data_IF_622640820235
#
_entry.id   IF_622640820235
#
_cell.length_a   1.000
_cell.length_b   1.000
_cell.length_c   1.000
_cell.angle_alpha   90.00
_cell.angle_beta   90.00
_cell.angle_gamma   90.00
#
_symmetry.space_group_name_H-M   'P 1'
#
loop_
_entity.id
_entity.type
_entity.pdbx_description
1 polymer ?
#
# COMPACT_ATOMS: atom_id res chain seq x y z
N UNK A 1 -13.14 8.01 -16.39
CA UNK A 1 -12.31 7.41 -15.28
C UNK A 1 -10.69 7.43 -15.52
N UNK A 2 -9.87 7.79 -15.69
CA UNK A 2 -8.47 7.66 -16.11
C UNK A 2 -8.00 6.25 -15.63
N UNK A 3 -7.05 5.59 -16.20
CA UNK A 3 -6.63 4.36 -15.81
C UNK A 3 -6.02 4.62 -14.96
N UNK A 4 -5.77 2.97 -14.28
CA UNK A 4 -5.04 3.73 -12.86
C UNK A 4 -3.81 3.48 -13.14
N UNK A 5 -3.47 3.18 -13.98
CA UNK A 5 -2.32 3.94 -14.86
C UNK A 5 -1.34 5.09 -15.00
N UNK A 6 -2.60 5.80 -15.27
CA UNK A 6 -2.67 7.16 -15.91
C UNK A 6 -2.41 8.13 -14.09
N UNK A 7 -3.26 7.44 -13.07
CA UNK A 7 -2.81 8.30 -12.06
C UNK A 7 -1.57 7.97 -11.15
N UNK A 8 -1.03 6.79 -11.68
CA UNK A 8 0.28 6.59 -11.04
C UNK A 8 0.96 7.45 -12.12
N UNK A 9 1.02 7.68 -12.76
CA UNK A 9 1.49 8.72 -13.80
C UNK A 9 1.82 9.92 -13.54
N UNK A 10 0.31 10.34 -12.80
CA UNK A 10 0.11 12.21 -12.32
C UNK A 10 0.55 12.33 -10.85
N UNK A 11 0.80 11.20 -10.22
CA UNK A 11 1.83 11.09 -8.99
C UNK A 11 3.09 11.38 -9.32
N UNK A 12 3.35 10.40 -10.42
CA UNK A 12 5.32 10.43 -10.34
C UNK A 12 5.93 11.58 -10.39
N UNK A 13 5.64 12.82 -10.66
CA UNK A 13 6.25 13.96 -10.44
C UNK A 13 6.20 14.16 -8.64
N UNK A 14 5.49 13.68 -8.05
CA UNK A 14 5.71 13.94 -6.53
C UNK A 14 6.42 12.78 -6.01
N UNK A 15 6.35 11.77 -6.50
CA UNK A 15 6.88 10.36 -6.52
C UNK A 15 8.66 10.28 -6.32
N UNK A 16 9.06 10.92 -6.94
CA UNK A 16 10.77 11.39 -7.30
C UNK A 16 11.55 11.78 -6.28
N UNK A 17 10.98 12.69 -5.54
CA UNK A 17 11.67 12.96 -4.02
C UNK A 17 11.96 11.79 -2.98
N UNK A 18 11.31 10.95 -3.34
CA UNK A 18 10.87 9.77 -2.23
C UNK A 18 11.25 8.45 -3.07
N UNK A 19 11.75 7.99 -3.96
CA UNK A 19 12.26 7.01 -4.68
C UNK A 19 13.18 6.34 -4.05
N UNK A 20 14.90 6.77 -3.59
CA UNK A 20 15.58 6.69 -2.93
C UNK A 20 15.39 5.90 -1.59
N UNK A 21 14.51 6.25 -0.84
CA UNK A 21 13.59 5.86 0.29
C UNK A 21 12.89 4.94 0.12
N UNK A 22 12.05 4.62 -0.84
CA UNK A 22 11.44 4.06 -1.29
C UNK A 22 12.38 2.20 -1.79
N UNK A 23 13.19 2.65 -2.58
CA UNK A 23 14.40 1.78 -2.86
C UNK A 23 15.11 0.80 -1.80
N UNK A 24 15.21 1.69 -0.79
CA UNK A 24 15.97 1.07 0.85
C UNK A 24 15.10 0.43 1.22
N UNK A 25 14.05 1.01 1.90
CA UNK A 25 12.71 0.11 1.97
C UNK A 25 12.31 -0.87 1.66
N UNK A 26 12.25 -1.18 0.04
CA UNK A 26 11.83 -2.51 -0.66
C UNK A 26 12.83 -3.27 -0.23
N UNK A 27 13.88 -2.63 -0.61
CA UNK A 27 15.04 -3.87 -0.55
C UNK A 27 15.14 -4.77 1.13
N UNK A 28 15.01 -3.85 2.04
CA UNK A 28 15.54 -4.13 3.31
C UNK A 28 14.19 -4.87 3.78
N UNK A 29 12.92 -5.04 3.33
CA UNK A 29 11.34 -5.90 3.68
C UNK A 29 11.61 -6.91 2.60
N UNK A 30 12.46 -7.11 1.31
CA UNK A 30 12.13 -7.91 0.22
C UNK A 30 10.90 -7.96 -0.44
N UNK A 31 10.41 -6.52 -0.44
CA UNK A 31 9.08 -6.04 -1.76
C UNK A 31 9.80 -5.11 -2.74
N UNK A 32 9.14 -5.49 -3.57
CA UNK A 32 9.53 -4.48 -4.96
C UNK A 32 9.19 -2.96 -5.17
N UNK A 33 9.97 -2.33 -4.69
CA UNK A 33 10.19 -0.85 -4.57
C UNK A 33 8.69 0.35 -5.19
N UNK A 34 8.37 -0.81 -6.31
CA UNK A 34 7.45 -0.40 -7.71
C UNK A 34 5.80 -0.40 -6.56
N UNK A 35 6.15 -1.48 -6.23
CA UNK A 35 4.50 -2.05 -4.89
C UNK A 35 4.66 -0.49 -3.88
N UNK A 36 5.53 -0.58 -3.16
CA UNK A 36 5.81 0.73 -2.35
C UNK A 36 5.16 2.16 -2.85
N UNK A 37 5.65 2.54 -4.14
CA UNK A 37 5.28 3.39 -5.02
C UNK A 37 3.85 3.73 -4.96
N UNK A 38 2.63 2.40 -5.52
CA UNK A 38 1.90 1.90 -6.00
C UNK A 38 0.99 2.23 -4.55
N UNK A 39 1.02 1.97 -3.74
CA UNK A 39 0.38 2.13 -2.50
C UNK A 39 0.29 3.95 -2.02
N UNK A 40 1.91 4.19 -1.90
CA UNK A 40 2.15 5.35 -1.75
C UNK A 40 1.04 6.52 -2.67
N UNK A 41 0.51 6.01 -4.31
CA UNK A 41 0.14 6.91 -5.00
C UNK A 41 -1.26 6.61 -4.82
N UNK A 42 -2.05 5.31 -4.54
CA UNK A 42 -3.47 5.17 -4.10
C UNK A 42 -3.76 5.62 -2.52
N UNK A 43 -2.85 5.93 -1.60
CA UNK A 43 -3.11 5.97 -0.58
C UNK A 43 -3.06 7.79 -0.03
N UNK A 44 -1.84 8.66 -1.05
CA UNK A 44 -2.17 9.81 -0.60
C UNK A 44 -1.84 10.83 -1.82
N UNK A 45 -1.42 9.97 -3.20
CA UNK A 45 -0.92 10.70 -4.16
C UNK A 45 -0.05 11.67 -3.92
N UNK A 46 0.80 10.37 -3.22
CA UNK A 46 2.46 11.29 -3.11
C UNK A 46 2.90 11.82 -1.90
N UNK A 47 1.72 11.93 -0.65
CA UNK A 47 1.13 13.34 -0.24
C UNK A 47 0.57 14.36 -0.46
N UNK A 48 0.49 14.73 -1.77
CA UNK A 48 -1.17 15.58 -2.21
C UNK A 48 -1.91 15.59 -1.52
N UNK A 49 -2.75 14.66 -1.13
CA UNK A 49 -4.33 14.86 -0.18
C UNK A 49 -3.84 14.69 1.28
N UNK A 50 -3.07 14.76 1.36
CA UNK A 50 -2.65 14.81 3.74
C UNK A 50 -2.91 16.06 4.28
N UNK A 51 -3.05 16.41 5.10
CA UNK A 51 -3.16 17.81 6.22
C UNK A 51 -2.05 16.97 6.71
N UNK A 52 -0.99 17.78 6.69
CA UNK A 52 0.52 17.81 7.52
C UNK A 52 0.59 15.70 7.93
N UNK A 53 0.68 15.01 6.68
CA UNK A 53 0.90 13.70 7.18
C UNK A 53 -0.79 13.03 7.13
N UNK A 54 -1.48 14.14 7.85
CA UNK A 54 -3.21 13.26 8.25
C UNK A 54 -3.59 12.98 7.11
N UNK A 55 -4.31 12.00 7.04
CA UNK A 55 -5.63 12.00 6.44
C UNK A 55 -6.78 11.04 7.04
N UNK A 56 -7.81 10.57 6.23
CA UNK A 56 -8.62 9.96 6.63
C UNK A 56 -9.88 10.54 7.58
N UNK A 57 -9.59 11.74 8.00
CA UNK A 57 -9.96 12.59 8.96
C UNK A 57 -9.43 12.25 9.93
N UNK A 58 -8.44 12.52 9.83
CA UNK A 58 -6.71 11.85 11.39
C UNK A 58 -6.87 10.45 11.78
N UNK A 59 -7.57 9.59 11.27
CA UNK A 59 -7.12 8.48 11.16
C UNK A 59 -6.17 7.47 10.63
N UNK A 60 -5.83 8.60 9.67
CA UNK A 60 -4.47 7.38 9.42
C UNK A 60 -3.10 8.13 8.90
N UNK A 61 -1.88 7.79 8.87
CA UNK A 61 -1.13 8.76 9.05
C UNK A 61 0.20 8.13 8.31
N UNK A 62 0.37 9.24 7.13
CA UNK A 62 2.05 8.82 6.46
C UNK A 62 1.32 8.68 5.42
N UNK A 63 2.84 8.61 3.99
CA UNK A 63 2.76 8.22 2.63
C UNK A 63 1.81 7.60 2.14
N UNK A 64 1.82 6.22 3.28
CA UNK A 64 1.08 4.88 3.25
C UNK A 64 -0.37 5.02 4.00
N UNK A 65 -0.75 5.82 4.64
CA UNK A 65 -1.89 5.77 5.98
C UNK A 65 -2.15 4.95 6.27
N UNK A 66 -1.07 4.79 7.85
CA UNK A 66 -0.86 3.67 8.54
C UNK A 66 -2.21 3.68 9.80
N UNK A 67 -3.02 3.24 9.41
CA UNK A 67 -4.30 3.59 10.61
C UNK A 67 -3.98 3.24 12.22
N UNK A 68 -4.29 4.46 12.55
CA UNK A 68 -4.14 5.06 14.26
C UNK A 68 -5.60 4.15 15.17
N UNK A 69 -6.39 4.22 14.48
CA UNK A 69 -7.82 3.82 15.14
C UNK A 69 -7.52 2.33 16.19
N UNK A 70 -8.64 2.76 17.22
CA UNK A 70 -8.76 1.40 18.29
C UNK A 70 -9.35 0.55 17.38
N UNK A 71 -9.91 0.76 16.66
CA UNK A 71 -11.19 -0.56 15.88
C UNK A 71 -10.58 -0.87 14.82
N UNK A 72 -9.68 -0.07 14.04
CA UNK A 72 -8.79 -0.60 12.71
C UNK A 72 -7.55 -1.23 13.01
N UNK A 73 -6.63 -0.38 12.49
CA UNK A 73 -4.73 -1.10 12.61
C UNK A 73 -4.44 -0.63 14.26
N UNK A 74 -5.23 0.49 15.03
CA UNK A 74 -4.19 0.58 16.37
C UNK A 74 -3.45 0.80 16.20
N UNK A 75 -2.36 0.95 14.85
CA UNK A 75 -1.14 1.45 15.44
C UNK A 75 -0.95 2.21 15.70
N UNK A 76 0.40 2.62 16.71
CA UNK A 76 1.03 3.83 16.80
C UNK A 76 2.04 4.40 15.75
N UNK A 77 1.19 5.56 15.24
CA UNK A 77 2.80 6.26 14.26
C UNK A 77 4.14 5.98 14.56
N UNK A 78 4.73 6.03 13.48
CA UNK A 78 6.37 5.92 14.41
C UNK A 78 7.15 6.93 12.82
N UNK A 79 7.90 7.40 13.10
CA UNK A 79 8.94 8.74 12.64
C UNK A 79 7.50 10.03 12.02
N UNK A 80 8.26 10.68 10.85
CA UNK A 80 7.53 11.78 10.11
C UNK A 80 6.65 10.74 9.05
N UNK A 81 5.61 11.98 8.76
CA UNK A 81 4.69 11.26 7.68
C UNK A 81 5.55 10.73 6.39
N UNK A 82 6.61 11.51 5.82
CA UNK A 82 7.22 11.43 5.10
C UNK A 82 8.78 10.35 4.92
N UNK A 83 9.01 9.93 6.13
CA UNK A 83 9.96 9.69 6.58
C UNK A 83 10.15 8.20 6.22
N UNK A 84 11.74 8.11 6.09
CA UNK A 84 11.83 6.34 6.10
C UNK A 84 11.41 5.28 6.92
N UNK A 85 11.10 5.91 8.33
CA UNK A 85 10.91 5.02 9.73
C UNK A 85 9.63 4.66 9.34
N UNK A 86 8.51 5.75 8.62
CA UNK A 86 7.11 4.92 8.40
C UNK A 86 7.03 4.49 7.23
N UNK A 87 8.06 4.77 6.56
CA UNK A 87 7.75 3.35 4.84
C UNK A 87 8.54 2.51 5.58
N UNK A 88 9.03 2.01 6.17
CA UNK A 88 9.45 0.83 6.83
C UNK A 88 8.20 0.20 7.75
N UNK A 89 7.85 1.04 8.43
CA UNK A 89 6.37 0.56 9.71
C UNK A 89 5.42 -0.06 8.57
N UNK A 90 5.36 0.98 8.02
CA UNK A 90 4.23 0.65 7.01
C UNK A 90 3.93 -0.70 6.08
N UNK A 91 5.59 -0.73 5.41
CA UNK A 91 6.38 -2.24 4.81
C UNK A 91 5.97 -3.50 5.23
N UNK A 92 5.99 -3.17 6.47
CA UNK A 92 6.09 -4.36 7.62
C UNK A 92 4.95 -4.61 8.01
N UNK A 93 3.76 -3.73 7.77
CA UNK A 93 2.69 -4.42 7.92
C UNK A 93 1.51 -4.84 6.62
N UNK A 94 2.28 -4.73 5.73
CA UNK A 94 1.81 -5.11 4.18
C UNK A 94 2.56 -6.32 4.21
N UNK A 95 3.71 -6.65 4.77
CA UNK A 95 4.75 -8.26 4.94
C UNK A 95 3.75 -8.65 5.94
N UNK A 96 3.33 -8.54 6.77
CA UNK A 96 2.55 -9.07 8.05
C UNK A 96 1.61 -9.76 7.12
N UNK A 97 0.33 -9.16 6.87
CA UNK A 97 -0.57 -9.53 5.78
C UNK A 97 -0.34 -9.99 4.70
N UNK A 98 0.67 -10.17 4.00
CA UNK A 98 1.47 -10.76 2.97
C UNK A 98 1.46 -12.33 3.71
N UNK A 99 2.27 -12.42 5.13
CA UNK A 99 2.37 -13.35 5.46
C UNK A 99 0.88 -14.02 6.08
N UNK A 100 0.02 -13.42 6.88
CA UNK A 100 -1.48 -13.52 7.11
C UNK A 100 -2.42 -14.43 6.07
N UNK A 101 -2.31 -13.85 4.94
CA UNK A 101 -3.09 -14.43 3.69
C UNK A 101 -2.30 -15.79 3.01
N UNK A 102 -0.85 -15.88 3.25
CA UNK A 102 -0.20 -16.96 2.99
C UNK A 102 -0.83 -18.68 3.84
N UNK A 103 -0.96 -17.77 5.26
CA UNK A 103 -1.43 -18.92 6.09
C UNK A 103 -2.67 -19.22 5.84
N UNK A 104 -3.70 -18.21 5.63
CA UNK A 104 -5.49 -18.29 5.35
C UNK A 104 -5.29 -19.13 4.12
N UNK A 105 -4.56 -18.98 3.18
CA UNK A 105 -4.89 -19.47 1.63
C UNK A 105 -3.95 -20.24 1.47
N UNK A 106 -3.11 -21.22 1.63
CA UNK A 106 -2.13 -21.90 1.70
C UNK A 106 -2.03 -22.35 0.09
N UNK A 107 -2.72 -23.33 -1.01
CA UNK A 107 -3.40 -23.23 -1.64
C UNK A 107 -2.78 -22.20 -2.84
N UNK A 108 -3.14 -20.80 -2.00
CA UNK A 108 -3.36 -19.77 -3.27
C UNK A 108 -1.39 -19.84 -4.03
N UNK A 109 -1.48 -19.21 -5.13
CA UNK A 109 -0.18 -19.16 -5.87
C UNK A 109 0.46 -18.10 -5.60
N UNK A 110 1.74 -17.28 -5.58
CA UNK A 110 2.63 -16.36 -4.85
C UNK A 110 2.25 -15.39 -5.19
N UNK A 111 1.82 -15.04 -6.52
CA UNK A 111 1.18 -13.69 -7.30
C UNK A 111 -0.53 -13.84 -6.66
N UNK A 112 -1.28 -14.84 -6.46
CA UNK A 112 -2.51 -15.05 -5.37
C UNK A 112 -2.74 -14.51 -3.98
N UNK A 113 -1.57 -14.81 -3.50
CA UNK A 113 -1.08 -14.11 -1.77
C UNK A 113 -0.98 -12.92 -1.69
N UNK A 114 -0.13 -12.43 -2.13
CA UNK A 114 0.44 -11.03 -2.71
C UNK A 114 -0.85 -10.20 -3.22
N UNK A 115 -1.09 -10.46 -4.06
CA UNK A 115 -3.11 -9.78 -4.26
C UNK A 115 -3.58 -9.44 -3.04
N UNK A 116 -4.20 -10.84 -2.42
CA UNK A 116 -4.56 -11.04 -0.90
C UNK A 116 -3.90 -10.07 -0.22
N UNK A 117 -2.69 -10.00 0.21
CA UNK A 117 -2.26 -8.97 0.80
C UNK A 117 -2.12 -7.67 1.09
N UNK A 118 -2.10 -7.41 -0.17
CA UNK A 118 -2.55 -6.21 -0.94
C UNK A 118 -4.24 -5.08 -0.31
N UNK A 119 -5.41 -6.06 -0.57
CA UNK A 119 -6.18 -6.26 -0.72
C UNK A 119 -6.53 -6.64 1.41
N UNK A 120 -5.69 -6.77 1.89
CA UNK A 120 -6.06 -6.96 3.31
C UNK A 120 -4.84 -5.86 4.22
N UNK A 121 -4.22 -5.37 2.99
CA UNK A 121 -3.75 -4.04 3.78
C UNK A 121 -4.92 -3.16 4.29
N UNK A 122 -5.89 -2.66 3.33
CA UNK A 122 -6.60 -2.03 3.24
C UNK A 122 -8.16 -1.99 4.45
N UNK A 123 -8.06 -3.42 4.61
CA UNK A 123 -9.17 -3.74 4.77
C UNK A 123 -9.41 -5.03 6.09
N UNK A 124 -7.86 -5.23 6.49
CA UNK A 124 -7.74 -6.75 7.38
C UNK A 124 -8.02 -7.93 6.63
N UNK A 125 -7.09 -8.47 7.37
CA UNK A 125 -7.09 -10.30 6.54
C UNK A 125 -8.83 -10.94 6.83
N UNK A 126 -9.24 -10.56 7.66
CA UNK A 126 -10.61 -10.90 7.98
C UNK A 126 -11.56 -10.85 6.81
N UNK A 127 -11.24 -9.96 5.83
CA UNK A 127 -12.30 -9.54 4.80
C UNK A 127 -11.64 -10.19 3.82
N UNK A 128 -10.85 -10.97 3.40
CA UNK A 128 -10.49 -11.41 2.52
C UNK A 128 -11.21 -12.91 2.33
N UNK A 129 -12.25 -13.37 1.53
CA UNK A 129 -12.32 -15.25 1.69
C UNK A 129 -12.40 -15.80 0.16
N UNK A 130 -12.23 -15.13 -0.71
CA UNK A 130 -12.17 -15.71 -1.86
C UNK A 130 -10.86 -15.26 -2.82
N UNK A 131 -10.13 -15.47 -3.62
CA UNK A 131 -9.74 -14.94 -5.22
C UNK A 131 -10.44 -14.03 -5.83
N UNK A 132 -11.45 -14.73 -5.85
CA UNK A 132 -12.37 -14.07 -7.46
C UNK A 132 -13.29 -12.68 -6.53
N UNK A 133 -12.69 -12.95 -5.10
CA UNK A 133 -13.80 -11.52 -4.30
C UNK A 133 -12.40 -11.07 -3.06
N UNK A 134 -11.52 -10.90 -4.04
CA UNK A 134 -10.43 -10.61 -3.41
C UNK A 134 -10.84 -8.93 -2.61
N UNK A 135 -11.33 -8.55 -3.33
CA UNK A 135 -11.26 -6.99 -3.14
C UNK A 135 -12.38 -6.98 -3.15
N UNK A 136 -13.94 -7.16 -2.77
CA UNK A 136 -15.64 -6.87 -2.49
C UNK A 136 -15.80 -6.40 -1.70
N UNK A 137 -14.77 -6.16 -0.61
CA UNK A 137 -14.64 -5.26 0.83
C UNK A 137 -13.38 -4.09 0.58
N UNK A 138 -12.75 -4.17 -0.45
CA UNK A 138 -12.08 -3.00 -0.06
C UNK A 138 -12.77 -1.53 -0.14
N UNK A 139 -11.81 -0.58 -0.08
CA UNK A 139 -12.49 0.97 -0.22
C UNK A 139 -12.76 0.73 -2.02
N UNK A 140 -13.62 1.14 -2.38
CA UNK A 140 -14.21 1.44 -4.08
C UNK A 140 -13.94 -0.01 -4.54
N UNK A 141 -13.92 -1.56 -3.96
CA UNK A 141 -14.02 -2.66 -4.46
C UNK A 141 -12.92 -2.89 -5.01
N UNK A 142 -11.68 -2.50 -5.71
CA UNK A 142 -10.81 -2.28 -6.49
C UNK A 142 -9.56 -2.06 -5.95
N UNK A 143 -9.23 -2.19 -4.54
CA UNK A 143 -7.82 -1.56 -4.24
C UNK A 143 -6.87 -2.41 -4.32
N UNK A 144 -6.59 -3.64 -4.20
CA UNK A 144 -5.41 -4.44 -5.04
C UNK A 144 -5.06 -4.35 -6.61
N UNK A 145 -6.34 -4.60 -7.28
CA UNK A 145 -6.21 -4.23 -8.84
C UNK A 145 -5.52 -3.07 -9.13
N UNK A 146 -6.19 -2.08 -8.55
CA UNK A 146 -5.67 -0.77 -8.84
C UNK A 146 -3.99 -0.25 -8.25
N UNK A 147 -4.14 -1.05 -7.01
CA UNK A 147 -2.44 -0.79 -6.30
C UNK A 147 -1.54 -1.84 -7.57
N UNK A 148 -2.17 -3.11 -8.01
CA UNK A 148 -1.22 -3.76 -9.47
C UNK A 148 -0.76 -3.29 -10.39
N UNK A 149 -1.61 -2.43 -11.08
CA UNK A 149 -2.06 -1.69 -12.09
C UNK A 149 -1.19 -0.28 -11.80
N UNK A 150 -0.46 0.59 -10.78
CA UNK A 150 -0.19 1.80 -10.50
C UNK A 150 1.77 0.48 -10.63
N UNK A 151 1.53 -0.48 -9.56
CA UNK A 151 2.75 -0.80 -9.37
C UNK A 151 3.34 -1.12 -11.04
N UNK A 152 2.72 -1.56 -11.55
CA UNK A 152 3.34 -2.12 -13.16
C UNK A 152 3.94 -0.92 -13.95
N UNK A 153 2.94 0.44 -13.60
CA UNK A 153 3.70 1.53 -13.91
C UNK A 153 4.68 1.93 -13.55
N UNK A 154 5.10 2.06 -12.47
CA UNK A 154 6.19 2.38 -11.80
C UNK A 154 6.93 1.34 -11.82
N UNK A 155 6.95 0.04 -12.00
CA UNK A 155 8.06 -0.98 -12.42
C UNK A 155 9.01 -0.36 -13.50
N UNK A 156 7.84 0.07 -14.61
CA UNK A 156 8.20 0.09 -15.96
C UNK A 156 9.18 1.95 -16.12
N UNK A 157 8.98 2.67 -14.99
CA UNK A 157 9.76 3.74 -14.84
C UNK A 157 9.97 3.72 -13.65
N UNK A 158 11.26 3.30 -13.56
CA UNK A 158 12.39 3.06 -13.08
C UNK A 158 12.77 2.81 -10.58
N UNK A 159 11.34 2.59 -10.60
CA UNK A 159 10.97 1.87 -9.24
C UNK A 159 11.70 0.35 -9.05
#
# INVERSE_FOLDING_TARGET
>A
MPSYQTLAQDDSGRMEKYKPMIKRVGGGHQIEPSLIAAIISRESAAGYTLDVGWGDNRKAWGLMQVDVTPNGGNHTPRGNWDSEEHLNQATGILVYFIGRISTKFPSWSRAQKLRGGIAAYNMGDGNVHSYDGVDANTHGGDYSKDVLARAQWYKNNGY
#
